data_IF_121323012473
#
_entry.id   IF_121323012473
#
_cell.length_a   1.000
_cell.length_b   1.000
_cell.length_c   1.000
_cell.angle_alpha   90.00
_cell.angle_beta   90.00
_cell.angle_gamma   90.00
#
_symmetry.space_group_name_H-M   'P 1'
#
loop_
_entity.id
_entity.type
_entity.pdbx_description
1 polymer ?
#
# COMPACT_ATOMS: atom_id res chain seq x y z
N UNK A 1 3.02 -32.60 -5.06
CA UNK A 1 2.55 -33.93 -4.93
C UNK A 1 3.06 -34.58 -5.62
N UNK A 2 3.32 -35.90 -4.62
CA UNK A 2 4.09 -36.88 -5.29
C UNK A 2 3.16 -37.45 -6.63
N UNK A 3 4.08 -38.45 -7.41
CA UNK A 3 3.37 -39.21 -8.69
C UNK A 3 2.72 -39.96 -7.99
N UNK A 4 3.61 -41.24 -7.40
CA UNK A 4 2.57 -42.49 -7.07
C UNK A 4 1.29 -41.99 -5.94
N UNK A 5 0.10 -42.91 -6.48
CA UNK A 5 -1.15 -42.42 -6.24
C UNK A 5 -0.98 -42.94 -4.75
N UNK A 6 -0.29 -44.12 -4.18
CA UNK A 6 -0.63 -44.32 -3.01
C UNK A 6 -0.16 -43.39 -2.08
N UNK A 7 1.09 -43.12 -2.13
CA UNK A 7 1.94 -41.42 -1.45
C UNK A 7 1.00 -40.04 -1.82
N UNK A 8 0.20 -39.96 -2.80
CA UNK A 8 -0.68 -39.17 -3.23
C UNK A 8 -2.00 -39.17 -2.35
N UNK A 9 -2.22 -40.21 -1.83
CA UNK A 9 -3.82 -39.98 -1.30
C UNK A 9 -3.13 -40.18 0.58
N UNK A 10 -1.97 -40.32 0.57
CA UNK A 10 -1.23 -40.33 1.93
C UNK A 10 -1.10 -38.88 2.38
N UNK A 11 -0.81 -38.22 1.12
CA UNK A 11 -0.67 -36.41 1.27
C UNK A 11 -2.08 -35.49 1.68
N UNK A 12 -3.08 -36.10 0.83
CA UNK A 12 -4.43 -35.84 0.86
C UNK A 12 -4.82 -35.97 2.38
N UNK A 13 -4.67 -37.24 2.90
CA UNK A 13 -5.53 -37.43 4.04
C UNK A 13 -4.28 -36.65 5.49
N UNK A 14 -3.01 -36.05 5.22
CA UNK A 14 -2.57 -35.44 6.13
C UNK A 14 -3.20 -33.69 6.12
N UNK A 15 -3.45 -33.57 4.86
CA UNK A 15 -4.33 -31.87 4.74
C UNK A 15 -5.46 -31.72 5.45
N UNK A 16 -6.15 -32.71 5.91
CA UNK A 16 -7.53 -33.09 6.76
C UNK A 16 -8.60 -31.80 6.46
N UNK A 17 -8.13 -31.85 4.45
CA UNK A 17 -9.88 -30.87 4.10
C UNK A 17 -10.49 -32.17 3.59
N UNK A 18 -12.17 -31.34 4.07
CA UNK A 18 -12.86 -32.52 3.79
C UNK A 18 -13.25 -32.30 2.07
N UNK A 19 -13.39 -33.44 0.86
CA UNK A 19 -13.49 -33.36 -0.14
C UNK A 19 -12.44 -32.83 -1.27
N UNK A 20 -11.01 -32.72 -0.82
CA UNK A 20 -10.07 -31.96 -1.52
C UNK A 20 -9.35 -33.11 -2.37
N UNK A 21 -9.03 -33.22 -3.39
CA UNK A 21 -8.53 -34.11 -4.52
C UNK A 21 -7.15 -33.27 -5.19
N UNK A 22 -6.05 -33.87 -5.28
CA UNK A 22 -4.91 -33.07 -5.46
C UNK A 22 -4.81 -33.53 -6.98
N UNK A 23 -4.54 -32.12 -7.73
CA UNK A 23 -4.12 -32.45 -8.96
C UNK A 23 -2.30 -32.05 -9.42
N UNK A 24 -2.19 -32.69 -10.53
CA UNK A 24 -0.74 -32.54 -10.98
C UNK A 24 -0.22 -30.84 -10.74
N UNK A 25 -0.71 -29.89 -10.65
CA UNK A 25 -0.26 -28.52 -10.56
C UNK A 25 -0.78 -28.51 -9.15
N UNK A 26 -0.80 -29.02 -7.96
CA UNK A 26 -0.80 -29.12 -6.61
C UNK A 26 0.63 -29.29 -5.88
N UNK A 27 0.78 -28.34 -4.60
CA UNK A 27 2.00 -27.92 -3.89
C UNK A 27 1.76 -27.67 -3.08
N UNK A 28 2.50 -28.29 -1.69
CA UNK A 28 3.12 -28.26 -0.76
C UNK A 28 4.56 -27.29 0.17
N UNK A 29 4.33 -26.30 0.33
CA UNK A 29 5.08 -25.61 1.01
C UNK A 29 6.53 -26.36 1.66
N UNK A 30 7.58 -26.29 1.57
CA UNK A 30 8.54 -27.20 2.26
C UNK A 30 8.31 -26.86 4.05
N UNK A 31 7.88 -25.90 4.31
CA UNK A 31 7.28 -25.95 6.16
C UNK A 31 6.16 -27.36 6.90
N UNK A 32 5.57 -27.41 5.81
CA UNK A 32 5.14 -28.90 6.34
C UNK A 32 5.76 -30.15 6.70
N UNK A 33 7.02 -30.63 6.29
CA UNK A 33 8.23 -31.41 6.39
C UNK A 33 8.71 -30.80 7.47
N UNK A 34 9.65 -32.19 8.10
CA UNK A 34 10.61 -32.32 9.18
C UNK A 34 11.95 -31.81 8.32
N UNK A 35 12.86 -31.66 8.55
CA UNK A 35 14.38 -31.63 8.34
C UNK A 35 14.95 -32.92 7.85
N UNK A 36 14.66 -33.91 8.36
CA UNK A 36 14.76 -35.43 8.00
C UNK A 36 14.37 -35.87 7.40
N UNK A 37 13.34 -35.47 6.16
CA UNK A 37 12.65 -35.42 5.28
C UNK A 37 13.08 -35.29 3.89
N UNK A 38 14.53 -34.14 3.89
CA UNK A 38 15.02 -33.88 2.72
C UNK A 38 16.36 -34.35 2.40
N UNK A 39 16.74 -35.03 1.26
CA UNK A 39 17.76 -35.37 1.33
C UNK A 39 18.89 -33.56 0.62
N UNK A 40 19.71 -34.12 1.20
CA UNK A 40 20.91 -32.81 0.80
C UNK A 40 22.21 -33.09 0.11
N UNK A 41 22.53 -34.32 0.52
CA UNK A 41 23.20 -34.96 -0.80
C UNK A 41 23.59 -35.47 -2.01
N UNK A 42 22.32 -35.23 -2.54
CA UNK A 42 22.23 -36.03 -4.24
C UNK A 42 22.63 -34.43 -4.85
N UNK A 43 23.64 -33.88 -5.65
CA UNK A 43 23.80 -32.72 -6.45
C UNK A 43 24.05 -31.66 -6.12
N UNK A 44 23.58 -31.22 -4.93
CA UNK A 44 24.25 -30.10 -4.38
C UNK A 44 22.63 -29.27 -4.41
N UNK A 45 21.36 -29.98 -4.56
CA UNK A 45 20.07 -29.66 -4.48
C UNK A 45 19.03 -30.58 -3.21
N UNK A 46 18.62 -29.55 -2.43
CA UNK A 46 17.73 -30.27 -1.76
C UNK A 46 16.64 -30.21 -2.04
N UNK A 47 16.31 -31.96 -2.17
CA UNK A 47 15.28 -32.97 -2.49
C UNK A 47 14.40 -33.29 -1.27
N UNK A 48 12.95 -33.62 -1.65
CA UNK A 48 12.26 -34.35 -0.87
C UNK A 48 12.37 -35.86 -0.95
N UNK A 49 12.47 -36.36 0.12
CA UNK A 49 12.81 -37.99 0.36
C UNK A 49 11.28 -38.90 -0.32
N UNK A 50 11.47 -40.05 -0.77
CA UNK A 50 10.36 -40.76 -1.57
C UNK A 50 9.49 -40.82 -0.32
N UNK A 51 10.18 -41.53 0.45
CA UNK A 51 9.19 -41.61 1.97
C UNK A 51 8.85 -40.40 2.65
N UNK A 52 8.82 -39.25 2.03
CA UNK A 52 8.52 -38.10 3.05
C UNK A 52 6.95 -38.26 3.19
N UNK A 53 6.57 -37.28 4.51
CA UNK A 53 5.26 -37.57 4.76
C UNK A 53 5.34 -36.21 5.40
N UNK A 54 4.07 -35.14 4.53
CA UNK A 54 3.95 -33.55 5.22
C UNK A 54 3.26 -33.88 7.22
N UNK A 55 3.74 -33.33 7.69
CA UNK A 55 2.85 -34.13 8.89
C UNK A 55 2.91 -32.71 10.03
N UNK A 56 3.57 -31.60 9.69
CA UNK A 56 3.65 -30.32 10.70
C UNK A 56 2.25 -29.16 9.94
N UNK A 57 1.38 -29.40 10.36
CA UNK A 57 0.49 -28.56 10.19
C UNK A 57 -0.77 -28.16 11.65
N UNK A 58 -0.31 -26.80 11.78
CA UNK A 58 -0.82 -25.66 12.94
C UNK A 58 -2.52 -26.00 12.52
N UNK A 59 -3.23 -27.48 12.85
CA UNK A 59 -4.91 -26.73 12.76
C UNK A 59 -5.35 -26.63 14.06
N UNK A 60 -6.81 -25.50 13.74
CA UNK A 60 -7.19 -24.90 15.07
C UNK A 60 -7.98 -26.08 16.23
N UNK A 61 -7.92 -25.88 17.38
CA UNK A 61 -8.09 -26.84 18.51
C UNK A 61 -9.15 -27.81 18.30
N UNK A 62 -10.40 -27.86 17.82
CA UNK A 62 -11.86 -28.15 17.25
C UNK A 62 -11.26 -29.03 16.07
N UNK A 63 -10.07 -29.37 15.30
CA UNK A 63 -9.63 -30.19 14.58
C UNK A 63 -8.12 -31.19 14.69
N UNK A 64 -8.45 -30.61 16.18
CA UNK A 64 -6.86 -31.66 16.59
C UNK A 64 -7.65 -32.42 17.38
N UNK A 65 -7.21 -33.88 17.08
CA UNK A 65 -7.32 -35.17 17.99
C UNK A 65 -6.80 -34.91 19.34
N UNK A 66 -7.28 -34.75 20.10
CA UNK A 66 -6.97 -35.16 21.78
C UNK A 66 -7.65 -36.36 21.56
N UNK A 67 -6.00 -37.08 22.33
CA UNK A 67 -6.61 -38.40 22.40
C UNK A 67 -6.95 -38.16 23.84
N UNK A 68 -8.30 -38.69 24.02
CA UNK A 68 -8.80 -38.71 25.39
C UNK A 68 -8.45 -40.21 26.08
N UNK A 69 -7.53 -39.43 27.14
CA UNK A 69 -6.50 -41.29 27.89
C UNK A 69 -8.37 -41.54 28.87
N UNK A 70 -8.70 -42.51 28.30
CA UNK A 70 -10.40 -42.89 29.28
C UNK A 70 -9.55 -43.61 30.23
N UNK A 71 -10.23 -43.12 31.44
CA UNK A 71 -9.91 -44.00 32.74
C UNK A 71 -10.59 -45.50 32.72
N UNK A 72 -9.82 -46.12 33.72
CA UNK A 72 -10.32 -47.81 33.29
C UNK A 72 -12.30 -47.49 33.84
N UNK A 73 -12.95 -48.45 33.75
CA UNK A 73 -14.27 -48.10 34.31
C UNK A 73 -14.24 -48.34 35.70
N UNK A 74 -14.47 -48.29 36.63
CA UNK A 74 -15.32 -48.33 38.17
C UNK A 74 -15.91 -49.25 38.18
N UNK A 75 -15.56 -50.89 38.54
CA UNK A 75 -16.17 -52.05 38.65
C UNK A 75 -17.89 -51.55 39.65
N UNK A 76 -18.78 -51.75 39.06
CA UNK A 76 -19.89 -51.83 40.06
C UNK A 76 -20.25 -53.26 41.02
N UNK A 77 -20.46 -52.64 42.23
CA UNK A 77 -20.33 -53.35 43.45
C UNK A 77 -21.83 -54.20 43.20
N UNK A 78 -22.13 -55.32 43.48
CA UNK A 78 -23.23 -55.62 43.16
C UNK A 78 -24.31 -55.34 44.28
N UNK A 79 -25.25 -54.69 44.57
CA UNK A 79 -26.26 -54.35 45.13
C UNK A 79 -26.88 -55.82 45.43
N UNK A 80 -26.69 -56.48 46.76
CA UNK A 80 -27.63 -57.64 47.38
C UNK A 80 -27.78 -57.39 48.81
N UNK A 81 -28.83 -56.22 49.13
CA UNK A 81 -29.83 -56.56 50.40
C UNK A 81 -31.07 -55.91 49.95
N UNK A 82 -32.24 -56.60 50.18
CA UNK A 82 -33.49 -55.93 50.26
C UNK A 82 -34.14 -55.37 51.70
N UNK A 83 -34.42 -54.45 51.39
CA UNK A 83 -35.52 -54.27 52.31
C UNK A 83 -36.20 -52.56 51.96
N UNK A 84 -37.98 -52.65 51.54
CA UNK A 84 -38.21 -51.68 52.26
C UNK A 84 -38.56 -49.84 52.33
N UNK A 85 -39.35 -49.61 51.48
CA UNK A 85 -40.03 -48.38 51.08
C UNK A 85 -40.40 -47.54 52.21
N UNK A 86 -39.76 -46.45 52.24
CA UNK A 86 -41.12 -45.20 52.42
C UNK A 86 -40.37 -44.00 51.78
N UNK A 87 -41.65 -43.24 51.04
CA UNK A 87 -41.68 -41.96 50.88
C UNK A 87 -40.70 -40.93 50.82
N UNK A 88 -40.03 -40.37 49.54
CA UNK A 88 -39.86 -39.14 49.45
C UNK A 88 -40.09 -37.71 50.58
N UNK A 89 -38.64 -37.34 50.45
CA UNK A 89 -39.04 -35.70 50.72
C UNK A 89 -37.90 -35.07 49.63
N UNK A 90 -38.26 -34.35 48.39
CA UNK A 90 -37.22 -33.79 47.72
C UNK A 90 -36.75 -32.39 48.43
N UNK A 91 -35.81 -32.31 48.82
CA UNK A 91 -35.06 -31.43 49.25
C UNK A 91 -34.60 -30.65 47.67
N UNK A 92 -34.62 -29.77 47.94
CA UNK A 92 -33.83 -28.77 46.62
C UNK A 92 -32.65 -28.03 47.53
N UNK A 93 -31.65 -28.55 47.07
CA UNK A 93 -30.28 -27.90 47.49
C UNK A 93 -30.14 -26.33 47.06
N UNK A 94 -30.40 -25.90 47.98
CA UNK A 94 -30.33 -24.27 48.19
C UNK A 94 -29.02 -23.57 47.30
N UNK A 95 -28.58 -23.24 45.96
CA UNK A 95 -27.77 -22.69 45.30
C UNK A 95 -27.12 -22.05 46.47
N UNK A 96 -25.61 -22.40 47.36
CA UNK A 96 -24.96 -21.31 48.02
C UNK A 96 -25.04 -20.22 47.05
N UNK A 97 -25.11 -18.92 47.60
CA UNK A 97 -24.82 -17.96 47.47
C UNK A 97 -23.25 -17.38 46.97
N UNK A 98 -23.08 -17.44 45.82
CA UNK A 98 -21.58 -16.70 45.57
C UNK A 98 -21.27 -15.15 45.96
N UNK A 99 -19.91 -15.11 46.37
CA UNK A 99 -19.88 -14.07 47.41
C UNK A 99 -18.45 -13.70 46.81
N UNK A 100 -18.30 -11.87 46.19
CA UNK A 100 -17.38 -11.77 45.98
C UNK A 100 -16.83 -10.71 46.48
N UNK A 101 -15.13 -10.36 46.70
CA UNK A 101 -14.51 -9.64 47.56
C UNK A 101 -14.79 -7.83 47.83
N UNK A 102 -16.29 -7.01 47.15
CA UNK A 102 -16.83 -6.16 47.10
C UNK A 102 -17.82 -6.20 48.21
N UNK A 103 -19.00 -7.55 48.73
CA UNK A 103 -19.84 -8.31 49.28
C UNK A 103 -19.50 -7.83 50.65
N UNK A 104 -18.53 -7.78 51.11
CA UNK A 104 -17.85 -7.64 52.65
C UNK A 104 -17.79 -6.07 53.23
N UNK A 105 -18.22 -6.39 54.34
CA UNK A 105 -18.08 -5.08 55.27
C UNK A 105 -17.04 -5.08 56.79
N UNK A 106 -16.76 -4.11 56.78
CA UNK A 106 -15.91 -3.56 57.80
C UNK A 106 -16.12 -4.82 59.47
N UNK A 107 -17.65 -4.59 59.42
CA UNK A 107 -17.70 -5.63 60.64
C UNK A 107 -17.90 -6.80 60.19
N UNK A 108 -18.01 -7.35 59.18
CA UNK A 108 -18.15 -8.90 59.09
C UNK A 108 -16.43 -9.25 59.03
N UNK A 109 -15.56 -8.57 59.18
CA UNK A 109 -14.04 -8.67 59.61
C UNK A 109 -14.00 -9.11 61.11
N UNK A 110 -15.15 -9.10 61.82
CA UNK A 110 -15.07 -9.38 63.38
C UNK A 110 -14.93 -10.47 63.75
N UNK A 111 -15.94 -11.40 63.08
CA UNK A 111 -16.37 -12.85 63.04
C UNK A 111 -15.21 -13.25 62.04
N UNK A 112 -14.67 -14.31 62.93
CA UNK A 112 -13.30 -15.38 62.36
C UNK A 112 -13.36 -16.14 61.27
N UNK A 113 -14.53 -16.61 60.87
CA UNK A 113 -15.12 -17.28 59.88
C UNK A 113 -15.12 -16.53 58.36
N UNK A 114 -15.65 -15.64 58.70
CA UNK A 114 -15.92 -14.53 57.25
C UNK A 114 -14.52 -13.80 57.10
N UNK A 115 -14.03 -13.66 57.87
CA UNK A 115 -12.68 -12.51 57.73
C UNK A 115 -11.68 -13.52 57.28
N UNK A 116 -11.89 -15.37 57.23
CA UNK A 116 -11.12 -16.04 56.91
C UNK A 116 -11.43 -16.56 55.51
N UNK A 117 -12.79 -16.47 54.96
CA UNK A 117 -12.92 -16.28 54.03
C UNK A 117 -12.74 -15.12 52.95
N UNK A 118 -12.94 -13.97 53.54
CA UNK A 118 -12.29 -12.81 52.52
C UNK A 118 -11.18 -12.77 52.35
N UNK A 119 -9.98 -13.76 53.55
CA UNK A 119 -8.71 -13.59 52.90
C UNK A 119 -8.86 -14.82 52.20
N UNK A 120 -9.11 -15.57 51.76
CA UNK A 120 -9.10 -16.38 50.77
C UNK A 120 -9.89 -16.15 49.60
N UNK A 121 -10.83 -15.34 49.37
CA UNK A 121 -11.18 -14.47 48.09
C UNK A 121 -9.88 -13.59 48.01
N UNK A 122 -9.48 -12.52 48.64
CA UNK A 122 -8.59 -11.79 47.77
C UNK A 122 -7.26 -12.68 47.56
N UNK A 123 -6.81 -13.50 48.03
CA UNK A 123 -5.40 -14.46 47.83
C UNK A 123 -6.00 -15.10 46.71
N UNK A 124 -7.09 -15.53 46.61
CA UNK A 124 -7.15 -16.25 45.53
C UNK A 124 -7.30 -15.12 43.82
N UNK A 125 -7.93 -14.02 43.72
CA UNK A 125 -7.82 -12.51 42.93
C UNK A 125 -6.49 -11.98 43.00
N UNK A 126 -5.59 -12.48 43.67
CA UNK A 126 -4.38 -11.84 44.00
C UNK A 126 -3.29 -12.93 43.08
N UNK A 127 -3.74 -14.19 43.29
CA UNK A 127 -2.77 -15.39 42.72
C UNK A 127 -3.31 -15.76 40.98
N UNK A 128 -4.53 -15.15 40.74
CA UNK A 128 -5.18 -14.56 39.61
C UNK A 128 -4.46 -13.50 38.76
N UNK A 129 -4.07 -12.46 39.36
CA UNK A 129 -3.79 -11.15 39.05
C UNK A 129 -2.42 -11.04 39.00
N UNK A 130 -1.75 -11.46 39.89
CA UNK A 130 0.22 -11.48 39.89
C UNK A 130 0.73 -11.91 38.77
N UNK A 131 0.31 -13.23 38.33
CA UNK A 131 1.28 -13.32 37.11
C UNK A 131 1.09 -12.69 35.69
N UNK A 132 -0.17 -11.76 35.38
CA UNK A 132 -0.59 -10.88 34.55
C UNK A 132 0.27 -9.75 34.63
N UNK A 133 0.43 -9.26 36.05
CA UNK A 133 1.37 -7.68 36.59
C UNK A 133 2.76 -8.18 36.64
N UNK A 134 3.24 -9.31 36.75
CA UNK A 134 4.52 -9.63 36.83
C UNK A 134 5.60 -9.37 34.81
N UNK A 135 3.99 -9.88 34.51
CA UNK A 135 4.45 -10.40 32.73
C UNK A 135 4.36 -9.06 32.19
N UNK A 136 3.82 -8.01 32.71
CA UNK A 136 3.37 -6.58 32.16
C UNK A 136 4.66 -5.77 32.40
N UNK A 137 5.28 -5.92 34.00
CA UNK A 137 6.00 -5.11 34.56
C UNK A 137 7.52 -5.65 33.57
N UNK A 138 7.56 -6.64 33.60
CA UNK A 138 9.03 -7.60 32.55
C UNK A 138 8.97 -6.75 30.78
N UNK A 139 7.80 -6.84 30.43
CA UNK A 139 7.39 -6.57 29.17
C UNK A 139 7.83 -4.98 29.26
N UNK A 140 7.35 -3.88 29.98
CA UNK A 140 7.33 -2.59 30.30
C UNK A 140 9.11 -2.65 30.40
N UNK A 141 9.67 -3.07 31.67
CA UNK A 141 11.39 -3.32 31.94
C UNK A 141 11.79 -3.74 30.24
N UNK A 142 11.27 -4.45 29.36
CA UNK A 142 12.22 -4.77 28.30
C UNK A 142 12.08 -3.25 27.19
N UNK A 143 10.78 -3.04 27.33
CA UNK A 143 10.50 -1.67 26.08
C UNK A 143 11.64 -0.75 25.99
N UNK A 144 11.50 -0.63 27.72
CA UNK A 144 11.85 0.99 28.27
C UNK A 144 13.66 0.58 27.95
N UNK A 145 14.45 -0.66 28.64
CA UNK A 145 15.79 -0.84 28.21
C UNK A 145 15.98 -1.07 27.16
N UNK A 146 14.86 -1.09 25.83
CA UNK A 146 15.14 -1.49 24.12
C UNK A 146 15.05 0.72 23.52
N UNK A 147 14.31 1.50 24.14
CA UNK A 147 14.61 2.72 23.73
C UNK A 147 15.88 3.02 24.80
N UNK A 148 16.29 2.90 25.44
CA UNK A 148 17.46 3.74 26.53
C UNK A 148 18.19 3.39 25.27
N UNK A 149 18.47 2.18 25.05
CA UNK A 149 19.41 1.36 24.21
C UNK A 149 19.52 2.25 22.78
N UNK A 150 18.46 2.42 21.99
CA UNK A 150 18.06 2.55 20.53
C UNK A 150 18.42 4.49 20.40
N UNK A 151 18.30 5.20 21.73
CA UNK A 151 18.63 6.50 22.01
C UNK A 151 19.90 6.77 22.12
N UNK A 152 20.88 5.74 23.24
CA UNK A 152 22.40 5.43 23.25
C UNK A 152 23.28 5.61 22.20
N UNK A 153 22.26 4.70 20.72
CA UNK A 153 22.59 4.37 19.39
C UNK A 153 22.46 5.72 18.79
N UNK A 154 21.22 6.20 18.72
CA UNK A 154 21.42 7.75 18.26
C UNK A 154 22.67 8.86 18.53
N UNK A 155 22.65 9.03 19.51
CA UNK A 155 23.49 9.51 20.47
C UNK A 155 24.96 9.02 19.83
N UNK A 156 24.96 8.04 19.83
CA UNK A 156 26.53 7.80 19.37
C UNK A 156 26.99 7.94 18.26
N UNK A 157 26.01 7.65 17.08
CA UNK A 157 25.38 8.05 15.17
C UNK A 157 25.81 9.31 15.11
N UNK A 158 25.01 10.56 16.02
CA UNK A 158 25.12 11.59 16.10
C UNK A 158 26.82 11.83 16.83
N UNK A 159 27.35 11.46 17.69
CA UNK A 159 28.87 11.90 18.15
C UNK A 159 29.85 11.58 16.94
N UNK A 160 29.55 10.63 16.44
CA UNK A 160 30.70 10.00 15.34
C UNK A 160 30.60 10.43 14.09
N UNK A 161 30.19 11.65 13.76
CA UNK A 161 29.55 12.34 12.55
C UNK A 161 29.18 11.75 11.49
N UNK A 162 28.36 10.89 11.41
CA UNK A 162 27.39 10.35 10.20
C UNK A 162 26.15 11.04 9.84
N UNK A 163 26.01 12.03 10.56
CA UNK A 163 24.92 13.17 10.20
C UNK A 163 25.36 14.28 10.68
N UNK A 164 26.10 14.86 9.56
CA UNK A 164 26.55 16.24 9.70
C UNK A 164 25.07 17.51 10.19
N UNK A 165 25.14 18.39 11.06
CA UNK A 165 24.18 19.20 11.47
C UNK A 165 23.57 19.97 10.87
N UNK A 166 24.30 20.32 9.15
CA UNK A 166 23.35 20.50 8.26
C UNK A 166 22.57 19.32 7.56
N UNK A 167 23.24 18.09 7.82
CA UNK A 167 22.11 17.43 7.34
C UNK A 167 20.77 16.57 8.29
N UNK A 168 21.57 17.02 9.46
CA UNK A 168 20.46 16.43 10.71
C UNK A 168 19.27 17.79 10.00
N UNK A 169 19.03 19.15 9.69
CA UNK A 169 18.66 20.16 9.57
C UNK A 169 17.69 20.45 8.22
N UNK A 170 18.75 20.10 7.07
CA UNK A 170 18.34 19.22 6.19
C UNK A 170 17.25 18.52 5.92
N UNK A 171 17.48 17.11 6.85
CA UNK A 171 16.58 16.25 6.90
C UNK A 171 15.08 16.79 7.48
N UNK A 172 15.29 17.64 8.27
CA UNK A 172 14.20 17.96 9.14
C UNK A 172 13.52 18.75 8.96
N UNK A 173 13.80 19.52 8.00
CA UNK A 173 13.07 20.72 7.15
C UNK A 173 12.81 20.20 6.04
N UNK A 174 13.43 19.08 5.51
CA UNK A 174 12.72 18.21 3.86
C UNK A 174 11.55 17.30 4.62
N UNK A 175 11.69 16.68 5.86
CA UNK A 175 10.63 16.16 6.75
C UNK A 175 9.36 16.25 7.32
N UNK A 176 9.76 17.84 7.40
CA UNK A 176 8.42 18.75 7.93
C UNK A 176 8.02 18.96 6.19
N UNK A 177 6.84 17.77 6.42
CA UNK A 177 5.71 17.90 5.14
C UNK A 177 5.21 16.58 5.02
N UNK A 178 3.78 16.85 4.75
CA UNK A 178 2.96 15.25 3.97
C UNK A 178 3.25 14.57 3.04
N UNK A 179 3.86 14.64 2.49
CA UNK A 179 4.93 13.94 1.61
C UNK A 179 6.05 12.58 2.22
N UNK A 180 6.58 13.57 3.39
CA UNK A 180 8.01 12.75 3.70
C UNK A 180 7.25 11.91 5.27
N UNK A 181 6.29 12.00 5.58
CA UNK A 181 5.37 11.12 6.43
C UNK A 181 4.98 10.34 5.67
N UNK A 182 4.30 10.30 4.53
CA UNK A 182 4.03 9.64 4.21
C UNK A 182 5.15 7.86 3.29
N UNK A 183 6.12 8.88 2.87
CA UNK A 183 7.44 8.02 2.59
C UNK A 183 8.16 7.16 3.93
N UNK A 184 7.87 8.10 4.90
CA UNK A 184 8.24 7.09 6.36
C UNK A 184 7.20 6.02 6.72
N UNK A 185 6.26 6.31 6.16
CA UNK A 185 4.63 5.28 6.80
C UNK A 185 5.01 4.11 6.16
N UNK A 186 5.26 4.26 4.51
CA UNK A 186 5.53 3.42 3.09
C UNK A 186 6.92 2.55 3.97
N UNK A 187 7.93 2.92 4.00
CA UNK A 187 9.59 2.61 4.61
C UNK A 187 9.02 1.44 5.79
N UNK A 188 7.80 1.60 6.82
CA UNK A 188 7.77 0.81 8.22
C UNK A 188 6.83 -0.21 7.56
N UNK A 189 6.28 -0.34 6.33
CA UNK A 189 5.50 -1.43 5.54
C UNK A 189 5.92 -2.00 4.19
N UNK A 190 6.86 -2.39 3.42
CA UNK A 190 7.84 -2.49 2.46
C UNK A 190 6.95 -3.62 1.94
N UNK A 191 6.31 -3.29 0.47
CA UNK A 191 5.37 -3.93 0.00
C UNK A 191 3.70 -3.72 -0.26
N UNK A 192 3.10 -3.13 0.81
CA UNK A 192 2.13 -2.49 0.47
C UNK A 192 1.30 -2.18 -0.40
N UNK A 193 0.19 -3.05 -1.26
CA UNK A 193 -0.85 -2.85 -2.13
C UNK A 193 -1.44 -1.26 -2.03
N UNK A 194 -1.64 -0.72 -0.86
CA UNK A 194 -2.15 0.42 -0.58
C UNK A 194 -2.12 1.70 -1.85
N UNK A 195 -3.00 2.29 -2.43
CA UNK A 195 -2.40 3.17 -3.33
C UNK A 195 -1.61 4.31 -2.90
N UNK A 196 -1.31 4.53 -3.97
CA UNK A 196 -0.21 6.12 -3.55
C UNK A 196 -0.89 7.39 -3.28
N UNK A 197 -0.73 7.92 -2.40
CA UNK A 197 -1.32 9.29 -1.90
C UNK A 197 -1.16 10.51 -3.07
N UNK A 198 -2.01 11.48 -3.32
CA UNK A 198 -1.57 12.39 -4.60
C UNK A 198 -0.63 13.06 -4.07
N UNK A 199 0.00 13.65 -3.70
CA UNK A 199 1.50 14.12 -2.62
C UNK A 199 2.03 13.55 -3.08
N UNK A 200 2.39 12.36 -3.00
CA UNK A 200 3.52 11.33 -3.01
C UNK A 200 3.52 11.10 -4.62
N UNK A 201 2.39 11.25 -5.22
CA UNK A 201 2.32 10.84 -6.60
C UNK A 201 2.70 12.34 -7.31
N UNK A 202 2.60 13.62 -7.00
CA UNK A 202 3.03 14.23 -7.56
C UNK A 202 4.52 14.50 -7.04
N UNK A 203 5.03 13.92 -6.15
CA UNK A 203 6.35 14.04 -6.04
C UNK A 203 7.09 13.37 -6.43
N UNK A 204 6.74 11.84 -6.39
CA UNK A 204 6.97 11.34 -7.55
C UNK A 204 7.51 11.33 -8.77
N UNK A 205 6.42 12.10 -9.52
CA UNK A 205 6.37 12.61 -10.94
C UNK A 205 7.23 13.97 -11.14
N UNK A 206 7.52 14.95 -10.15
CA UNK A 206 8.45 15.68 -10.21
C UNK A 206 9.73 15.63 -9.94
N UNK A 207 10.06 14.63 -9.01
CA UNK A 207 11.30 13.66 -9.19
C UNK A 207 11.56 13.11 -10.59
N UNK A 208 11.24 12.45 -11.31
CA UNK A 208 11.45 11.82 -11.97
C UNK A 208 11.28 13.04 -13.35
N UNK A 209 10.61 13.58 -13.21
CA UNK A 209 10.54 14.90 -14.40
C UNK A 209 11.76 15.42 -14.52
N UNK A 210 12.62 16.07 -13.00
CA UNK A 210 13.91 16.09 -12.67
C UNK A 210 15.03 15.79 -13.20
N UNK A 211 14.85 14.26 -13.15
CA UNK A 211 16.20 13.70 -13.21
C UNK A 211 15.75 11.75 -13.09
N UNK A 212 15.36 11.32 -13.85
CA UNK A 212 15.18 9.88 -13.99
C UNK A 212 16.57 8.94 -13.27
N UNK A 213 17.47 9.49 -13.25
CA UNK A 213 18.07 8.86 -12.26
C UNK A 213 18.59 9.41 -10.76
N UNK A 214 18.30 10.12 -10.37
CA UNK A 214 17.82 10.80 -9.05
C UNK A 214 16.64 9.69 -8.94
N UNK A 215 16.03 9.82 -9.15
CA UNK A 215 14.06 8.98 -8.94
C UNK A 215 15.02 7.41 -9.04
N UNK A 216 15.87 6.90 -10.30
CA UNK A 216 16.10 5.40 -9.39
C UNK A 216 17.11 5.81 -8.67
N UNK A 217 17.96 6.25 -8.03
CA UNK A 217 19.21 6.64 -7.42
C UNK A 217 17.87 6.38 -5.95
N UNK A 218 16.80 7.26 -5.55
CA UNK A 218 15.82 7.15 -4.28
C UNK A 218 15.29 5.87 -3.92
N UNK A 219 14.59 5.53 -5.11
CA UNK A 219 14.01 4.10 -5.24
C UNK A 219 15.20 2.59 -4.64
N UNK A 220 15.98 2.98 -5.76
CA UNK A 220 17.43 1.99 -4.83
C UNK A 220 17.93 1.99 -3.70
N UNK A 221 18.37 3.05 -3.13
CA UNK A 221 18.60 3.23 -1.61
C UNK A 221 17.14 3.32 -0.52
N UNK A 222 15.89 3.43 -0.92
CA UNK A 222 15.00 3.54 -0.10
C UNK A 222 14.00 2.45 -0.35
N UNK A 223 14.21 1.48 -0.92
CA UNK A 223 13.37 0.27 -0.92
C UNK A 223 11.84 0.85 -2.05
N UNK A 224 10.91 0.08 -1.65
CA UNK A 224 9.48 0.00 -2.61
C UNK A 224 9.02 1.29 -1.95
N UNK A 225 9.77 2.50 -1.59
CA UNK A 225 8.95 3.35 -1.06
C UNK A 225 8.24 4.54 -2.20
N UNK A 226 9.08 4.85 -3.53
CA UNK A 226 8.64 5.50 -4.42
C UNK A 226 7.80 4.21 -5.32
N UNK A 227 7.12 4.49 -6.35
CA UNK A 227 6.40 3.56 -7.31
C UNK A 227 7.32 3.07 -8.32
N UNK A 228 7.04 2.12 -8.95
CA UNK A 228 7.79 1.70 -10.27
C UNK A 228 7.86 2.65 -11.56
N UNK A 229 8.85 3.00 -11.94
CA UNK A 229 8.67 4.04 -14.00
C UNK A 229 7.52 3.34 -14.48
N UNK A 230 7.02 2.28 -14.65
CA UNK A 230 6.34 1.63 -15.06
C UNK A 230 4.85 2.32 -14.60
N UNK A 231 4.50 2.25 -13.07
CA UNK A 231 3.62 3.35 -12.60
C UNK A 231 3.60 5.04 -12.85
N UNK A 232 4.41 5.53 -13.17
CA UNK A 232 4.78 6.72 -13.56
C UNK A 232 4.24 6.95 -14.94
N UNK A 233 4.40 5.67 -16.07
CA UNK A 233 4.10 5.86 -17.15
C UNK A 233 2.57 6.01 -17.35
N UNK A 234 1.99 5.00 -16.34
CA UNK A 234 0.71 5.03 -16.61
C UNK A 234 -0.12 6.22 -15.72
N UNK A 235 0.42 6.83 -15.15
CA UNK A 235 -0.34 8.10 -14.64
C UNK A 235 -0.23 9.20 -15.85
N UNK A 236 0.74 8.96 -16.71
CA UNK A 236 1.17 10.35 -17.41
C UNK A 236 0.37 9.90 -18.78
N UNK A 237 -0.20 8.95 -18.68
CA UNK A 237 -1.11 8.24 -19.83
C UNK A 237 -2.92 8.29 -19.98
N UNK A 238 -2.89 9.22 -18.21
CA UNK A 238 -4.14 9.70 -17.99
C UNK A 238 -4.24 11.13 -18.96
N UNK A 239 -3.46 11.78 -19.17
CA UNK A 239 -3.88 13.07 -20.02
C UNK A 239 -3.28 12.73 -21.25
N UNK A 240 -4.82 13.38 -22.46
CA UNK A 240 -4.38 12.83 -23.94
C UNK A 240 -3.13 14.22 -24.47
N UNK A 241 -1.91 13.39 -24.94
CA UNK A 241 -1.00 14.20 -25.58
C UNK A 241 -0.79 14.25 -26.98
N UNK A 242 -2.05 13.68 -28.10
CA UNK A 242 -2.14 14.02 -29.04
C UNK A 242 -2.41 15.39 -29.82
N UNK A 243 -1.62 15.60 -31.01
CA UNK A 243 -1.61 16.96 -31.78
C UNK A 243 -3.39 17.26 -31.48
N UNK A 244 -3.30 18.61 -31.35
CA UNK A 244 -4.45 19.39 -31.62
C UNK A 244 -4.57 20.71 -30.21
N UNK A 245 -5.61 21.08 -29.45
CA UNK A 245 -5.68 21.85 -28.41
C UNK A 245 -6.14 21.38 -27.42
N UNK A 246 -4.99 20.96 -26.17
CA UNK A 246 -4.99 19.91 -25.20
C UNK A 246 -6.37 21.08 -24.31
N UNK A 247 -7.66 20.05 -23.69
CA UNK A 247 -8.14 20.24 -22.88
C UNK A 247 -8.02 20.52 -21.46
N UNK A 248 -6.65 19.75 -21.22
CA UNK A 248 -6.12 20.16 -19.80
C UNK A 248 -5.23 21.33 -19.74
N UNK A 249 -4.70 21.90 -20.84
CA UNK A 249 -4.34 23.29 -20.62
C UNK A 249 -5.85 24.08 -20.55
N UNK A 250 -6.42 24.23 -21.41
CA UNK A 250 -7.96 24.88 -21.35
C UNK A 250 -8.20 25.10 -20.04
N UNK A 251 -8.17 23.76 -19.67
CA UNK A 251 -9.05 23.63 -18.33
C UNK A 251 -8.05 24.35 -16.89
N UNK A 252 -6.85 24.38 -17.02
CA UNK A 252 -5.77 24.95 -16.18
C UNK A 252 -6.15 26.56 -16.26
N UNK A 253 -6.28 26.75 -17.92
CA UNK A 253 -6.39 28.36 -18.08
C UNK A 253 -7.73 28.93 -17.02
N UNK A 254 -8.56 27.80 -17.41
CA UNK A 254 -10.55 28.38 -16.60
C UNK A 254 -9.98 28.61 -15.03
N UNK A 255 -8.96 27.77 -14.80
CA UNK A 255 -8.68 27.82 -12.88
C UNK A 255 -8.22 29.34 -12.83
N UNK A 256 -7.25 29.39 -13.37
CA UNK A 256 -6.39 30.70 -13.25
C UNK A 256 -6.90 32.01 -13.32
N UNK A 257 -7.90 31.82 -14.16
CA UNK A 257 -8.88 32.88 -14.19
C UNK A 257 -9.46 32.99 -13.48
N UNK A 258 -10.10 32.06 -12.64
CA UNK A 258 -11.05 31.95 -11.53
C UNK A 258 -10.23 32.61 -10.44
N UNK A 259 -9.42 31.86 -10.43
CA UNK A 259 -8.47 32.71 -9.21
C UNK A 259 -7.84 34.10 -9.16
N UNK A 260 -7.82 34.77 -10.36
CA UNK A 260 -7.77 36.13 -11.05
C UNK A 260 -8.97 36.43 -11.06
N UNK A 261 -9.88 36.05 -11.05
CA UNK A 261 -11.74 37.01 -10.80
C UNK A 261 -11.82 36.64 -9.30
N UNK A 262 -11.38 36.09 -8.03
CA UNK A 262 -11.85 36.62 -7.09
C UNK A 262 -11.34 37.53 -6.34
N UNK A 263 -9.82 37.76 -6.84
CA UNK A 263 -9.14 38.44 -6.79
C UNK A 263 -8.93 40.38 -7.71
N UNK A 264 -10.25 40.22 -8.33
CA UNK A 264 -11.23 41.54 -9.08
C UNK A 264 -9.80 41.48 -10.31
N UNK A 265 -8.82 41.01 -10.57
CA UNK A 265 -7.95 41.11 -12.06
C UNK A 265 -8.23 40.20 -12.60
N UNK A 266 -8.28 40.41 -13.95
CA UNK A 266 -8.47 39.82 -15.31
C UNK A 266 -7.20 39.50 -15.99
N UNK A 267 -7.13 38.22 -17.01
CA UNK A 267 -5.78 37.58 -17.12
C UNK A 267 -5.80 38.07 -18.39
N UNK A 268 -4.02 38.54 -18.23
CA UNK A 268 -4.04 39.40 -20.11
C UNK A 268 -2.96 38.52 -19.78
N UNK A 269 -2.27 37.40 -21.59
CA UNK A 269 -1.34 36.82 -21.87
C UNK A 269 -1.24 37.81 -23.54
N UNK A 270 0.46 36.68 -23.67
CA UNK A 270 0.68 37.00 -25.04
C UNK A 270 0.79 35.39 -25.58
N UNK A 271 0.25 35.28 -26.79
CA UNK A 271 0.15 34.15 -27.38
C UNK A 271 1.62 34.43 -28.16
N UNK A 272 2.44 33.27 -27.86
CA UNK A 272 3.38 32.86 -28.76
C UNK A 272 3.35 31.68 -29.99
N UNK A 273 3.75 31.85 -30.88
CA UNK A 273 3.25 30.78 -31.97
C UNK A 273 4.80 30.68 -32.52
N UNK A 274 5.06 28.91 -32.55
CA UNK A 274 6.93 28.91 -33.50
C UNK A 274 6.55 27.85 -34.18
N UNK A 275 7.45 27.54 -35.02
CA UNK A 275 7.35 26.42 -36.06
C UNK A 275 8.50 25.66 -35.65
N UNK A 276 8.65 24.08 -35.08
CA UNK A 276 9.91 23.45 -34.93
C UNK A 276 10.08 22.43 -35.88
N UNK A 277 10.88 22.24 -36.08
CA UNK A 277 11.76 21.01 -37.15
C UNK A 277 11.58 20.00 -35.99
N UNK A 278 11.27 19.02 -37.06
CA UNK A 278 11.02 17.41 -36.03
C UNK A 278 11.92 16.43 -37.06
N UNK A 279 11.99 15.62 -36.58
CA UNK A 279 12.74 14.44 -37.66
C UNK A 279 11.85 13.27 -37.84
N UNK A 280 11.46 13.32 -39.08
CA UNK A 280 10.72 12.29 -40.36
C UNK A 280 11.09 10.92 -39.38
N UNK A 281 9.39 10.89 -38.88
CA UNK A 281 9.48 9.12 -38.59
C UNK A 281 8.46 9.07 -38.25
N UNK A 282 7.90 7.49 -38.46
CA UNK A 282 6.66 7.09 -38.14
C UNK A 282 6.96 5.82 -37.41
N UNK A 283 6.02 5.95 -36.36
CA UNK A 283 5.91 4.88 -35.32
C UNK A 283 4.85 4.46 -34.93
N UNK A 284 4.63 3.11 -34.89
CA UNK A 284 3.00 2.28 -34.57
C UNK A 284 3.22 2.43 -33.00
N UNK A 285 2.06 3.26 -32.81
CA UNK A 285 1.90 2.82 -31.40
C UNK A 285 0.30 2.44 -31.29
N UNK A 286 0.72 0.91 -31.19
CA UNK A 286 -0.32 0.09 -31.02
C UNK A 286 -1.63 -0.07 -31.56
N UNK A 287 -2.33 1.18 -31.87
CA UNK A 287 -3.41 1.11 -32.46
C UNK A 287 -3.25 2.30 -33.75
N UNK A 288 -3.01 3.02 -33.78
CA UNK A 288 -2.14 3.77 -34.89
C UNK A 288 -0.85 4.34 -35.08
N UNK A 289 -0.49 4.68 -36.34
CA UNK A 289 0.98 5.19 -37.04
C UNK A 289 0.73 6.56 -36.44
N UNK A 290 1.61 7.06 -36.27
CA UNK A 290 1.53 8.70 -35.35
C UNK A 290 3.62 8.83 -36.14
N UNK A 291 3.20 10.12 -36.57
CA UNK A 291 4.01 10.70 -37.43
C UNK A 291 4.20 11.57 -38.99
N UNK A 292 2.71 11.25 -38.93
CA UNK A 292 1.82 12.28 -39.91
C UNK A 292 1.26 13.51 -40.01
N UNK A 293 1.09 14.19 -40.63
CA UNK A 293 0.60 15.35 -40.74
C UNK A 293 -1.05 15.25 -40.27
N UNK A 294 -1.06 16.21 -38.62
CA UNK A 294 -1.92 15.78 -37.66
C UNK A 294 -2.19 17.12 -37.58
N UNK A 295 -3.15 17.79 -37.68
CA UNK A 295 -4.64 19.00 -36.84
C UNK A 295 -5.11 18.24 -35.95
N UNK A 296 -5.35 17.80 -35.56
CA UNK A 296 -5.87 16.95 -34.11
C UNK A 296 -7.46 17.08 -34.73
N UNK A 297 -7.72 16.90 -35.27
CA UNK A 297 -9.50 16.53 -36.38
C UNK A 297 -9.76 14.92 -35.87
N UNK A 298 -8.67 14.19 -35.43
CA UNK A 298 -8.98 12.92 -35.22
C UNK A 298 -9.42 11.64 -36.53
N UNK A 299 -9.05 12.78 -37.51
CA UNK A 299 -8.69 11.80 -39.00
C UNK A 299 -7.50 11.48 -38.93
N UNK A 300 -7.17 9.86 -38.74
CA UNK A 300 -6.64 8.98 -38.88
C UNK A 300 -6.37 7.98 -40.25
N UNK A 301 -5.67 9.08 -41.06
CA UNK A 301 -5.45 9.09 -42.62
C UNK A 301 -3.60 8.93 -42.82
N UNK A 302 -3.94 7.51 -43.24
CA UNK A 302 -2.40 7.12 -43.71
C UNK A 302 -1.81 7.25 -45.18
N UNK A 303 -2.77 8.21 -45.62
CA UNK A 303 -2.08 9.12 -46.76
C UNK A 303 -1.84 10.04 -46.93
N UNK A 304 -1.78 10.95 -45.61
CA UNK A 304 -1.38 12.47 -45.33
C UNK A 304 0.49 11.91 -45.48
N UNK A 305 1.06 12.91 -45.56
CA UNK A 305 2.54 13.31 -45.44
C UNK A 305 2.95 13.38 -44.13
N UNK A 306 4.52 12.86 -44.78
CA UNK A 306 4.98 12.59 -43.06
C UNK A 306 5.12 14.39 -42.57
N UNK A 307 5.15 14.39 -41.44
CA UNK A 307 5.31 15.54 -40.60
C UNK A 307 6.52 15.93 -40.87
N UNK A 308 7.01 17.74 -40.71
CA UNK A 308 8.36 17.75 -41.64
C UNK A 308 8.85 19.09 -39.63
N UNK A 309 7.40 19.69 -39.37
CA UNK A 309 7.53 20.74 -38.27
C UNK A 309 6.57 20.55 -37.39
N UNK A 310 6.69 20.78 -36.07
CA UNK A 310 5.36 21.56 -35.11
C UNK A 310 5.12 22.83 -34.98
N UNK A 311 3.52 23.02 -35.11
CA UNK A 311 3.47 23.77 -34.60
C UNK A 311 2.84 24.00 -33.68
N UNK A 312 3.25 24.94 -32.66
CA UNK A 312 3.43 25.25 -31.23
C UNK A 312 2.41 25.91 -30.94
N UNK A 313 1.48 26.14 -29.95
CA UNK A 313 0.67 27.23 -29.09
C UNK A 313 1.46 27.39 -28.04
N UNK A 314 1.56 28.39 -27.40
CA UNK A 314 1.87 28.64 -26.09
C UNK A 314 1.57 29.98 -25.71
N UNK A 315 0.56 30.03 -24.40
CA UNK A 315 0.36 31.78 -23.65
C UNK A 315 1.23 31.82 -22.56
N UNK A 316 2.24 32.80 -23.05
CA UNK A 316 2.45 33.88 -21.86
C UNK A 316 1.73 34.67 -20.81
N UNK A 317 1.50 34.69 -19.50
CA UNK A 317 1.11 35.53 -18.86
C UNK A 317 2.01 36.68 -18.94
N UNK A 318 1.00 37.85 -19.10
CA UNK A 318 1.59 39.03 -18.93
C UNK A 318 1.45 40.06 -17.23
N UNK A 319 0.65 39.64 -16.96
CA UNK A 319 0.43 40.41 -15.77
C UNK A 319 0.55 38.96 -14.52
N UNK A 320 1.16 38.03 -14.94
CA UNK A 320 1.62 36.88 -13.87
C UNK A 320 2.98 36.13 -14.24
N UNK A 321 3.31 35.47 -13.36
CA UNK A 321 4.50 34.33 -13.55
C UNK A 321 4.13 33.23 -14.18
N UNK A 322 4.00 33.15 -15.46
CA UNK A 322 3.39 31.45 -15.82
C UNK A 322 3.59 31.48 -17.50
N UNK A 323 3.74 30.32 -17.93
CA UNK A 323 3.80 30.27 -19.37
C UNK A 323 3.09 28.31 -19.51
N UNK A 324 1.96 28.59 -20.38
CA UNK A 324 0.88 27.25 -21.09
C UNK A 324 1.45 27.44 -22.06
N UNK A 325 1.73 25.73 -22.78
CA UNK A 325 1.51 25.14 -24.12
C UNK A 325 -0.11 24.84 -23.68
N UNK A 326 -0.82 25.48 -24.99
CA UNK A 326 -2.24 25.34 -25.33
C UNK A 326 -2.39 24.11 -25.97
N UNK A 327 -1.45 23.99 -27.32
CA UNK A 327 -1.40 22.62 -27.98
C UNK A 327 -0.17 22.64 -28.80
N UNK A 328 -0.49 21.84 -30.08
CA UNK A 328 0.77 21.82 -31.00
C UNK A 328 0.02 21.06 -32.13
N UNK A 329 0.44 21.11 -33.37
CA UNK A 329 -0.21 20.73 -34.62
C UNK A 329 0.91 19.68 -35.41
N UNK A 330 1.11 18.57 -35.78
CA UNK A 330 1.78 18.46 -36.69
C UNK A 330 1.83 18.79 -38.12
N UNK A 331 2.80 18.88 -39.16
CA UNK A 331 2.52 20.06 -39.98
C UNK A 331 3.74 19.79 -41.35
N UNK A 332 3.80 19.59 -42.14
CA UNK A 332 4.37 19.71 -44.09
C UNK A 332 4.56 20.90 -44.69
N UNK A 333 4.80 22.08 -43.38
CA UNK A 333 4.60 23.36 -44.15
C UNK A 333 2.96 23.72 -44.11
N UNK A 334 2.66 25.05 -44.00
CA UNK A 334 1.34 25.67 -43.92
C UNK A 334 1.29 26.65 -45.03
N UNK A 335 0.39 26.95 -45.57
CA UNK A 335 0.12 28.16 -46.24
C UNK A 335 0.09 29.11 -45.17
N UNK A 336 0.00 30.83 -45.87
CA UNK A 336 -0.02 31.44 -44.90
C UNK A 336 -1.91 31.60 -44.43
N UNK A 337 -3.01 31.38 -45.37
CA UNK A 337 -4.29 31.33 -44.98
C UNK A 337 -4.30 30.27 -44.02
N UNK A 338 -3.90 29.45 -43.77
CA UNK A 338 -4.06 27.92 -42.85
C UNK A 338 -3.30 28.52 -42.16
N UNK A 339 -2.43 29.10 -41.72
CA UNK A 339 -1.60 29.45 -40.47
C UNK A 339 -2.93 30.35 -39.79
N UNK A 340 -3.34 31.46 -40.32
CA UNK A 340 -4.34 32.16 -39.83
C UNK A 340 -5.10 31.89 -39.27
N UNK A 341 -5.94 30.76 -39.94
CA UNK A 341 -7.35 30.08 -39.33
C UNK A 341 -6.85 29.57 -38.53
N UNK A 342 -5.54 28.94 -37.99
CA UNK A 342 -5.53 27.62 -36.90
C UNK A 342 -5.10 29.33 -35.51
N UNK A 343 -4.75 30.04 -36.34
CA UNK A 343 -4.60 30.97 -34.68
C UNK A 343 -6.02 31.26 -34.82
N UNK A 344 -6.58 31.96 -35.52
CA UNK A 344 -7.64 32.77 -35.32
C UNK A 344 -8.78 31.72 -34.61
N UNK A 345 -8.65 30.35 -34.78
CA UNK A 345 -9.36 29.26 -34.11
C UNK A 345 -8.63 29.44 -32.66
N UNK A 346 -7.59 29.41 -32.33
CA UNK A 346 -6.74 29.47 -30.95
C UNK A 346 -6.98 30.70 -29.90
N UNK A 347 -7.28 31.82 -30.89
CA UNK A 347 -7.66 32.92 -30.57
C UNK A 347 -9.15 33.23 -29.93
N UNK A 348 -10.16 32.40 -30.90
CA UNK A 348 -11.42 31.99 -30.11
C UNK A 348 -11.17 31.35 -28.67
N UNK A 349 -10.64 29.85 -28.85
CA UNK A 349 -10.75 29.36 -28.11
C UNK A 349 -10.53 29.84 -26.61
N UNK A 350 -9.17 30.20 -26.76
CA UNK A 350 -8.78 30.96 -25.45
C UNK A 350 -9.23 32.50 -24.86
N UNK A 351 -10.44 33.44 -25.81
CA UNK A 351 -11.31 34.16 -25.69
C UNK A 351 -12.16 33.41 -24.57
N UNK A 352 -13.47 32.29 -25.26
CA UNK A 352 -14.37 31.34 -24.42
C UNK A 352 -13.42 31.07 -22.86
N UNK A 353 -12.38 30.88 -22.45
CA UNK A 353 -11.70 30.74 -21.28
C UNK A 353 -11.86 32.14 -20.55
N UNK A 354 -12.00 33.74 -20.76
CA UNK A 354 -12.29 34.66 -20.31
C UNK A 354 -10.78 35.08 -19.85
N UNK A 355 -9.81 34.53 -20.89
CA UNK A 355 -8.08 35.62 -20.98
C UNK A 355 -8.50 36.12 -22.20
N UNK A 356 -7.30 37.66 -22.13
CA UNK A 356 -7.35 38.86 -22.98
C UNK A 356 -5.88 38.96 -23.16
N UNK A 357 -6.09 38.29 -24.98
CA UNK A 357 -5.21 37.95 -25.32
C UNK A 357 -4.49 39.49 -25.80
N UNK A 358 -3.47 39.99 -25.44
CA UNK A 358 -3.06 41.27 -26.42
C UNK A 358 -2.39 41.73 -27.44
N UNK A 359 -1.25 40.64 -27.25
CA UNK A 359 -0.03 40.62 -28.31
C UNK A 359 0.16 38.72 -29.04
N UNK A 360 0.22 39.12 -30.49
CA UNK A 360 0.69 37.84 -30.79
C UNK A 360 2.13 37.66 -31.64
N UNK A 361 2.70 36.99 -30.84
CA UNK A 361 4.47 36.78 -31.41
C UNK A 361 4.41 35.48 -32.24
N UNK A 362 5.32 36.10 -33.52
CA UNK A 362 5.44 34.75 -34.06
C UNK A 362 6.76 34.96 -34.72
N UNK A 363 7.79 33.89 -34.84
CA UNK A 363 8.95 33.71 -35.79
C UNK A 363 8.75 34.26 -37.04
N UNK A 364 9.70 35.39 -37.47
CA UNK A 364 10.02 36.21 -38.99
C UNK A 364 9.93 34.52 -39.81
N UNK A 365 9.24 34.79 -41.01
CA UNK A 365 9.41 33.16 -41.63
C UNK A 365 10.54 33.34 -42.76
N UNK A 366 11.13 31.92 -42.91
CA UNK A 366 11.84 32.11 -43.70
C UNK A 366 10.98 31.40 -45.09
#
# INVERSE_FOLDING_TARGET
FPRDEKRRKEWEKSLRRENFKATNSTKICSKHFEQDCFDKEKFGATWLKSDALPTIFDFPDHLSNKTIKRKPPKRLEDLNEPTSSLASSFEEKRKKRKYFLGDFEEEDMESPSKARRVLELANQQQNVKSPTIKRLKRENFRLTKKVASLQSLLQDIQNKLLITESAKSILEVSIQGTPAELLLSRLKKPGSKQEYPAELRAFALTLHFYSSKAYDYVRKNFQTCLPHPSTLRKWYQSIDGSPGFTDAALSALKMKVSEATKLNKTVICALIVDEMSIKKHIDWNKDKFIGYVDFGTGLDDDQLPVATEAYTFMLNCVNGHWKIPIGYFLINGLTAQERANIIQECLKIVHETGIEVVTLTLDGTS
#
